data_IF_121213155201
#
_entry.id   IF_121213155201
#
_cell.length_a   1.000
_cell.length_b   1.000
_cell.length_c   1.000
_cell.angle_alpha   90.00
_cell.angle_beta   90.00
_cell.angle_gamma   90.00
#
_symmetry.space_group_name_H-M   'P 1'
#
loop_
_entity.id
_entity.type
_entity.pdbx_description
1 polymer ?
#
# COMPACT_ATOMS: atom_id res chain seq x y z
N UNK A 1 -12.48 -75.90 20.02
CA UNK A 1 -12.98 -76.63 21.25
C UNK A 1 -12.52 -75.90 22.33
N UNK A 2 -13.59 -75.14 22.79
CA UNK A 2 -14.66 -75.02 23.01
C UNK A 2 -15.36 -73.43 23.68
N UNK A 3 -16.13 -72.42 23.18
CA UNK A 3 -17.40 -72.11 23.52
C UNK A 3 -18.09 -71.49 24.53
N UNK A 4 -18.33 -70.11 24.26
CA UNK A 4 -19.28 -70.05 24.82
C UNK A 4 -19.57 -68.18 26.10
N UNK A 5 -20.00 -67.01 25.04
CA UNK A 5 -20.93 -66.53 25.34
C UNK A 5 -21.36 -66.34 26.92
N UNK A 6 -20.74 -64.80 27.52
CA UNK A 6 -21.90 -63.71 28.15
C UNK A 6 -21.86 -62.65 28.24
N UNK A 7 -22.28 -61.52 28.04
CA UNK A 7 -23.58 -61.09 27.73
C UNK A 7 -23.27 -60.24 29.45
N UNK A 8 -23.47 -58.50 28.75
CA UNK A 8 -22.99 -57.48 29.59
C UNK A 8 -23.70 -56.04 29.06
N UNK A 9 -24.85 -55.81 29.48
CA UNK A 9 -25.61 -54.33 28.85
C UNK A 9 -25.01 -53.28 29.75
N UNK A 10 -24.32 -52.78 29.33
CA UNK A 10 -24.15 -51.12 30.02
C UNK A 10 -23.98 -49.63 29.20
N UNK A 11 -24.79 -49.15 29.02
CA UNK A 11 -24.94 -47.83 28.51
C UNK A 11 -23.96 -47.01 28.30
N UNK A 12 -23.89 -47.06 26.51
CA UNK A 12 -23.07 -45.51 26.42
C UNK A 12 -23.80 -44.33 26.42
N UNK A 13 -22.82 -43.58 27.28
CA UNK A 13 -23.38 -42.41 28.04
C UNK A 13 -23.44 -41.31 26.33
N UNK A 14 -24.68 -40.49 26.17
CA UNK A 14 -24.31 -39.85 25.01
C UNK A 14 -23.25 -38.60 25.13
N UNK A 15 -22.91 -38.49 24.42
CA UNK A 15 -21.33 -37.06 24.36
C UNK A 15 -22.29 -36.62 23.15
N UNK A 16 -23.08 -35.34 23.30
CA UNK A 16 -23.48 -33.87 22.73
C UNK A 16 -22.18 -33.37 23.08
N UNK A 17 -21.26 -33.30 22.34
CA UNK A 17 -20.72 -31.67 22.50
C UNK A 17 -19.86 -31.25 21.35
N UNK A 18 -20.43 -30.23 21.00
CA UNK A 18 -19.69 -28.96 19.88
C UNK A 18 -19.32 -29.51 18.49
N UNK A 19 -19.68 -29.65 17.46
CA UNK A 19 -19.41 -28.86 16.49
C UNK A 19 -18.68 -27.80 16.90
N UNK A 20 -17.55 -27.44 16.41
CA UNK A 20 -16.82 -26.37 16.62
C UNK A 20 -16.99 -25.80 14.93
N UNK A 21 -17.68 -24.80 15.40
CA UNK A 21 -18.26 -23.80 14.41
C UNK A 21 -16.88 -22.74 14.26
N UNK A 22 -16.19 -23.14 13.18
CA UNK A 22 -14.56 -22.60 13.03
C UNK A 22 -15.45 -21.91 11.80
N UNK A 23 -16.05 -20.48 12.00
CA UNK A 23 -16.85 -19.48 11.19
C UNK A 23 -14.87 -19.09 10.20
N UNK A 24 -15.31 -19.56 8.79
CA UNK A 24 -14.55 -19.37 8.02
C UNK A 24 -14.01 -18.14 7.23
N UNK A 25 -12.94 -17.30 7.92
CA UNK A 25 -13.37 -15.81 7.03
C UNK A 25 -12.47 -16.19 5.97
N UNK A 26 -13.22 -16.25 4.75
CA UNK A 26 -13.05 -15.99 3.41
C UNK A 26 -12.32 -14.42 3.34
N UNK A 27 -10.82 -14.54 2.89
CA UNK A 27 -9.96 -13.69 2.34
C UNK A 27 -9.97 -13.30 1.13
N UNK A 28 -10.27 -12.01 0.89
CA UNK A 28 -10.20 -11.37 -0.62
C UNK A 28 -8.78 -10.45 -0.67
N UNK A 29 -7.59 -11.01 -1.64
CA UNK A 29 -6.72 -10.17 -1.32
C UNK A 29 -6.61 -9.40 -3.25
N UNK A 30 -6.57 -8.03 -3.57
CA UNK A 30 -6.52 -7.69 -4.48
C UNK A 30 -5.35 -6.42 -5.12
N UNK A 31 -4.53 -7.59 -6.43
CA UNK A 31 -3.33 -7.09 -6.10
C UNK A 31 -3.37 -5.96 -7.42
N UNK A 32 -2.82 -4.96 -7.22
CA UNK A 32 -2.31 -3.40 -8.05
C UNK A 32 -1.47 -3.21 -8.64
N UNK A 33 -1.63 -3.25 -9.51
CA UNK A 33 -0.43 -2.57 -10.42
C UNK A 33 -0.37 -0.85 -10.13
N UNK A 34 0.65 -0.13 -9.94
CA UNK A 34 0.31 1.45 -9.89
C UNK A 34 0.15 2.50 -11.44
N UNK A 35 0.91 2.08 -12.03
CA UNK A 35 1.43 3.11 -13.37
C UNK A 35 0.43 2.51 -14.40
N UNK A 36 -0.27 3.31 -14.86
CA UNK A 36 -1.29 3.29 -15.98
C UNK A 36 -2.52 2.25 -15.73
N UNK A 37 -2.71 2.35 -14.65
CA UNK A 37 -3.46 1.63 -14.02
C UNK A 37 -4.23 2.27 -12.33
N UNK A 38 -3.46 2.69 -11.31
CA UNK A 38 -4.56 3.70 -10.37
C UNK A 38 -3.84 5.03 -11.05
N UNK A 39 -3.04 5.57 -11.47
CA UNK A 39 -2.63 6.60 -11.64
C UNK A 39 -1.98 6.75 -12.78
N UNK A 40 -1.59 7.97 -13.95
CA UNK A 40 -1.58 8.16 -15.10
C UNK A 40 -0.11 8.95 -15.29
N UNK A 41 0.69 8.83 -14.25
CA UNK A 41 1.84 9.49 -14.25
C UNK A 41 2.96 9.92 -15.27
N UNK A 42 3.14 8.25 -15.98
CA UNK A 42 4.02 8.12 -16.98
C UNK A 42 3.32 8.74 -18.24
N UNK A 43 2.15 8.29 -18.60
CA UNK A 43 1.72 8.52 -19.72
C UNK A 43 0.98 10.35 -20.15
N UNK A 44 1.42 11.13 -18.74
CA UNK A 44 1.32 12.33 -18.98
C UNK A 44 2.61 13.41 -19.42
N UNK A 45 3.83 12.31 -18.56
CA UNK A 45 5.19 13.00 -19.09
C UNK A 45 5.67 13.17 -20.35
N UNK A 46 5.10 11.56 -20.80
CA UNK A 46 5.28 11.40 -22.21
C UNK A 46 4.58 11.74 -23.60
N UNK A 47 3.42 12.33 -23.19
CA UNK A 47 2.30 13.00 -23.68
C UNK A 47 1.17 11.94 -24.37
N UNK A 48 1.48 10.71 -24.33
CA UNK A 48 0.91 9.20 -25.12
C UNK A 48 -0.57 9.69 -24.39
N UNK A 49 -1.09 10.15 -23.16
CA UNK A 49 -2.04 10.20 -22.43
C UNK A 49 -3.12 10.83 -23.81
N UNK A 50 -2.58 12.13 -23.98
CA UNK A 50 -3.59 12.80 -24.79
C UNK A 50 -3.65 13.05 -26.18
N UNK A 51 -2.71 11.78 -26.70
CA UNK A 51 -2.87 11.29 -28.48
C UNK A 51 -3.57 10.65 -28.59
N UNK A 52 -4.22 9.24 -27.56
CA UNK A 52 -5.47 8.57 -27.77
C UNK A 52 -6.97 9.21 -27.89
N UNK A 53 -6.67 10.37 -27.61
CA UNK A 53 -7.96 11.38 -27.32
C UNK A 53 -8.20 11.91 -28.79
N UNK A 54 -7.06 11.51 -30.03
CA UNK A 54 -7.17 12.23 -31.54
C UNK A 54 -7.62 14.15 -31.45
N UNK A 55 -6.69 14.10 -30.89
CA UNK A 55 -6.37 15.97 -30.88
C UNK A 55 -7.28 16.77 -29.49
N UNK A 56 -8.49 16.26 -29.08
CA UNK A 56 -9.42 16.35 -27.95
C UNK A 56 -8.55 16.80 -27.00
N UNK A 57 -7.81 16.33 -26.33
CA UNK A 57 -6.77 16.80 -25.31
C UNK A 57 -5.69 17.58 -25.49
N UNK A 58 -5.46 18.69 -24.85
CA UNK A 58 -4.09 19.58 -24.96
C UNK A 58 -2.65 18.81 -24.41
N UNK A 59 -2.37 18.14 -25.05
CA UNK A 59 -0.86 17.28 -25.27
C UNK A 59 0.69 18.45 -23.95
N UNK A 60 0.12 19.08 -24.15
CA UNK A 60 0.93 20.59 -23.90
C UNK A 60 0.70 21.14 -21.97
N UNK A 61 -0.35 20.78 -22.28
CA UNK A 61 -1.41 20.57 -21.04
C UNK A 61 -0.86 19.60 -20.12
N UNK A 62 -0.94 18.34 -20.07
CA UNK A 62 -0.40 17.07 -19.63
C UNK A 62 0.70 16.46 -19.29
N UNK A 63 1.60 17.08 -20.39
CA UNK A 63 3.23 17.25 -19.95
C UNK A 63 3.67 18.02 -18.91
N UNK A 64 2.81 19.18 -19.08
CA UNK A 64 3.05 20.00 -17.50
C UNK A 64 2.54 19.98 -16.55
N UNK A 65 1.30 18.80 -16.09
CA UNK A 65 0.61 18.08 -15.29
C UNK A 65 1.70 17.28 -14.89
N UNK A 66 1.99 16.41 -15.72
CA UNK A 66 3.18 15.15 -15.37
C UNK A 66 4.49 15.67 -14.61
N UNK A 67 4.89 16.98 -15.30
CA UNK A 67 6.14 17.30 -14.86
C UNK A 67 6.20 17.90 -13.44
N UNK A 68 4.88 18.54 -12.99
CA UNK A 68 4.73 18.82 -11.51
C UNK A 68 4.85 17.93 -10.57
N UNK A 69 3.92 16.94 -11.04
CA UNK A 69 3.90 15.41 -10.07
C UNK A 69 5.18 14.98 -9.86
N UNK A 70 5.79 15.28 -11.43
CA UNK A 70 7.39 14.33 -10.82
C UNK A 70 8.29 15.06 -10.01
N UNK A 71 8.40 16.07 -10.50
CA UNK A 71 9.08 17.86 -9.09
C UNK A 71 8.28 17.47 -7.85
N UNK A 72 7.34 17.48 -7.45
CA UNK A 72 6.56 17.31 -6.33
C UNK A 72 6.93 15.87 -5.68
N UNK A 73 6.99 15.16 -6.03
CA UNK A 73 7.15 13.22 -5.76
C UNK A 73 8.89 13.43 -5.14
N UNK A 74 9.88 14.13 -5.90
CA UNK A 74 11.18 14.08 -5.97
C UNK A 74 11.50 14.91 -4.79
N UNK A 75 10.97 15.73 -4.90
CA UNK A 75 11.23 17.16 -3.61
C UNK A 75 10.83 16.28 -1.87
N UNK A 76 9.52 15.58 -1.76
CA UNK A 76 8.99 14.59 -1.01
C UNK A 76 9.99 13.56 -0.84
N UNK A 77 10.45 13.16 -1.79
CA UNK A 77 11.77 12.06 -1.25
C UNK A 77 12.70 12.26 -1.02
N UNK A 78 13.18 13.58 -1.76
CA UNK A 78 14.68 14.53 -0.69
C UNK A 78 14.45 14.96 0.45
N UNK A 79 12.94 15.56 0.57
CA UNK A 79 13.39 16.29 1.96
C UNK A 79 12.70 15.48 3.16
N UNK A 80 12.10 14.61 2.70
CA UNK A 80 11.08 13.54 3.72
C UNK A 80 11.95 12.08 3.97
N UNK A 81 12.28 11.60 2.78
CA UNK A 81 12.58 9.96 2.44
C UNK A 81 14.32 9.79 2.53
N UNK A 82 14.88 10.84 2.79
CA UNK A 82 16.18 10.59 2.75
C UNK A 82 16.97 10.41 1.17
N UNK A 83 15.86 10.55 0.22
CA UNK A 83 16.27 9.79 -1.39
C UNK A 83 17.32 10.16 -1.74
N UNK A 84 18.17 11.62 -1.41
CA UNK A 84 19.39 11.57 -2.03
C UNK A 84 20.65 10.24 -1.48
N UNK A 85 20.44 10.04 -0.09
CA UNK A 85 21.33 9.27 0.75
C UNK A 85 21.06 7.55 -0.11
N UNK A 86 19.46 7.23 -0.17
CA UNK A 86 18.95 5.65 -0.57
C UNK A 86 18.90 5.39 -1.98
N UNK A 87 19.20 6.58 -2.97
CA UNK A 87 18.58 6.06 -4.01
C UNK A 87 18.93 4.89 -4.78
N UNK A 88 20.22 4.71 -4.38
CA UNK A 88 20.97 3.18 -4.76
C UNK A 88 20.85 2.12 -4.36
N UNK A 89 19.63 2.22 -3.44
CA UNK A 89 20.24 1.24 -2.01
C UNK A 89 17.91 0.70 -2.53
N UNK A 90 17.81 -0.03 -3.53
CA UNK A 90 16.03 -0.20 -3.80
C UNK A 90 16.24 -1.75 -2.80
N UNK A 91 14.81 -1.05 -2.63
CA UNK A 91 14.65 -2.32 -1.63
C UNK A 91 12.99 -3.11 -2.03
N UNK A 92 12.61 -4.35 -1.64
CA UNK A 92 10.66 -4.90 -2.14
C UNK A 92 9.86 -3.98 -1.26
N UNK A 93 10.06 -3.79 0.02
CA UNK A 93 9.65 -2.97 0.97
C UNK A 93 10.41 -2.22 2.02
N UNK A 94 9.74 -1.05 3.09
CA UNK A 94 10.24 -0.73 4.18
C UNK A 94 10.42 -1.92 5.00
N UNK A 95 9.96 -2.83 5.20
CA UNK A 95 10.50 -4.11 6.31
C UNK A 95 11.74 -5.23 5.49
N UNK A 96 12.12 -4.91 3.98
CA UNK A 96 12.59 -5.91 4.02
C UNK A 96 14.45 -5.95 4.75
N UNK A 97 14.30 -5.00 5.42
CA UNK A 97 15.67 -4.91 6.43
C UNK A 97 15.69 -5.22 8.00
N UNK A 98 14.35 -5.12 8.30
CA UNK A 98 13.91 -5.61 9.55
C UNK A 98 14.76 -6.39 10.41
N UNK A 99 15.24 -7.28 10.16
CA UNK A 99 16.07 -7.95 10.85
C UNK A 99 17.78 -7.57 11.24
N UNK A 100 18.23 -6.50 10.19
CA UNK A 100 19.04 -5.64 10.67
C UNK A 100 18.96 -4.38 12.15
N UNK A 101 17.64 -3.50 12.00
CA UNK A 101 17.47 -2.94 13.13
C UNK A 101 17.15 -3.39 14.39
N UNK A 102 17.63 -2.93 15.23
CA UNK A 102 18.35 -3.19 16.51
C UNK A 102 16.92 -2.26 17.36
N UNK A 103 16.35 -1.54 17.18
CA UNK A 103 14.82 -1.25 17.79
C UNK A 103 15.72 -0.07 19.23
N UNK A 104 16.83 0.57 18.14
CA UNK A 104 17.10 2.17 18.90
C UNK A 104 16.24 3.10 18.75
N UNK A 105 15.96 3.59 19.83
CA UNK A 105 15.82 5.19 20.11
C UNK A 105 16.11 6.33 18.61
N UNK A 106 15.44 6.53 17.53
CA UNK A 106 15.91 7.35 16.79
C UNK A 106 15.46 8.78 16.58
N UNK A 107 15.23 9.27 18.00
CA UNK A 107 15.34 10.77 18.46
C UNK A 107 16.03 12.10 18.04
N UNK A 108 17.28 11.06 18.36
CA UNK A 108 18.39 11.67 18.41
C UNK A 108 19.36 11.60 17.59
N UNK A 109 19.16 10.54 16.94
CA UNK A 109 20.00 10.31 15.67
C UNK A 109 20.30 11.08 14.43
N UNK A 110 21.79 11.54 14.23
CA UNK A 110 21.59 12.40 13.17
C UNK A 110 22.10 11.88 11.83
N UNK A 111 20.91 11.51 10.80
CA UNK A 111 21.77 10.66 9.41
C UNK A 111 22.86 11.17 8.67
N UNK A 112 23.08 12.72 9.28
CA UNK A 112 23.71 13.07 8.63
C UNK A 112 25.09 13.08 8.94
N UNK A 113 25.54 12.66 10.01
CA UNK A 113 26.68 12.10 10.61
C UNK A 113 26.87 10.52 10.81
N UNK A 114 25.97 10.08 10.57
CA UNK A 114 26.12 8.53 10.81
C UNK A 114 26.83 7.61 10.11
N UNK A 115 28.16 8.31 8.25
CA UNK A 115 28.71 7.83 7.76
C UNK A 115 27.93 6.41 7.06
N UNK A 116 26.90 6.96 6.42
CA UNK A 116 25.87 5.49 6.02
C UNK A 116 26.63 5.99 4.10
N UNK A 117 27.03 4.61 4.32
CA UNK A 117 27.49 4.15 2.82
C UNK A 117 27.01 3.34 1.88
N UNK A 118 26.52 3.01 0.47
CA UNK A 118 25.73 1.90 0.09
C UNK A 118 26.65 0.87 -0.24
N UNK A 119 27.17 0.64 0.77
CA UNK A 119 27.78 -0.88 0.89
C UNK A 119 26.66 -1.52 1.31
N UNK A 120 27.09 -2.93 1.15
CA UNK A 120 26.02 -4.41 1.59
C UNK A 120 26.63 -5.02 2.89
N UNK A 121 27.42 -4.06 3.97
CA UNK A 121 27.89 -4.73 5.14
C UNK A 121 26.53 -4.73 6.18
N UNK A 122 26.61 -5.43 7.37
CA UNK A 122 25.60 -5.39 8.34
C UNK A 122 25.16 -4.24 8.97
N UNK A 123 26.47 -3.12 8.85
CA UNK A 123 26.87 -1.72 9.82
C UNK A 123 25.47 -0.83 8.76
N UNK A 124 25.67 -1.08 7.78
CA UNK A 124 25.15 0.21 6.42
C UNK A 124 23.37 -0.32 6.34
N UNK A 125 23.64 -1.73 6.75
CA UNK A 125 22.07 -2.66 6.22
C UNK A 125 21.23 -1.99 7.48
N UNK A 126 21.74 -1.95 8.75
CA UNK A 126 21.22 -1.26 10.07
C UNK A 126 21.07 0.11 9.59
N UNK A 127 22.14 0.78 9.30
CA UNK A 127 21.86 2.43 8.89
C UNK A 127 20.83 3.01 7.87
N UNK A 128 20.52 1.36 6.64
CA UNK A 128 19.21 1.75 5.98
C UNK A 128 17.68 1.51 6.94
N UNK A 129 18.32 0.37 7.36
CA UNK A 129 17.12 0.24 8.15
C UNK A 129 16.33 1.00 9.27
N UNK A 130 17.20 1.96 10.37
CA UNK A 130 16.81 3.26 10.59
C UNK A 130 16.07 4.03 9.43
N UNK A 131 16.54 4.52 8.67
CA UNK A 131 15.97 5.29 7.49
C UNK A 131 14.69 4.61 7.01
N UNK A 132 14.73 3.40 6.50
CA UNK A 132 12.87 2.72 6.65
C UNK A 132 12.01 2.77 7.56
N UNK A 133 12.84 2.83 8.96
CA UNK A 133 11.48 2.62 9.84
C UNK A 133 11.31 4.08 10.31
N UNK A 134 12.30 5.30 9.82
CA UNK A 134 11.64 6.71 9.80
C UNK A 134 10.61 7.07 8.72
N UNK A 135 11.27 6.83 7.87
CA UNK A 135 9.88 6.73 6.14
C UNK A 135 8.67 5.90 6.39
N UNK A 136 9.38 4.89 7.09
CA UNK A 136 7.54 3.96 7.38
C UNK A 136 6.71 4.82 8.73
N UNK A 137 7.70 5.50 9.26
CA UNK A 137 6.60 5.92 10.35
C UNK A 137 5.90 7.52 9.70
N UNK A 138 6.94 8.27 8.84
CA UNK A 138 6.19 9.29 8.43
C UNK A 138 5.08 8.62 7.20
N UNK A 139 5.31 8.08 6.56
CA UNK A 139 4.04 7.36 5.83
C UNK A 139 2.55 7.30 6.17
N UNK A 140 2.94 6.43 7.87
CA UNK A 140 1.93 6.31 8.65
C UNK A 140 1.02 7.56 8.71
N UNK A 141 1.73 8.63 9.52
CA UNK A 141 1.10 9.47 9.75
C UNK A 141 0.33 10.47 8.37
N UNK A 142 0.56 10.21 7.68
CA UNK A 142 0.24 10.85 5.95
C UNK A 142 0.77 12.30 5.68
N UNK A 143 0.62 12.63 4.89
CA UNK A 143 0.47 13.80 4.31
C UNK A 143 0.71 15.59 5.13
N UNK A 144 -0.49 15.28 5.42
CA UNK A 144 -0.84 16.55 6.56
C UNK A 144 0.07 16.51 7.71
N UNK A 145 0.88 15.00 7.89
CA UNK A 145 2.19 15.69 9.06
C UNK A 145 3.60 16.20 8.52
N UNK A 146 3.19 16.05 7.20
CA UNK A 146 4.43 16.80 7.00
C UNK A 146 4.81 17.70 6.10
N UNK A 147 3.34 18.97 5.34
CA UNK A 147 2.91 19.95 4.87
C UNK A 147 2.67 20.50 6.06
N UNK A 148 2.78 21.90 5.42
CA UNK A 148 1.65 22.91 5.98
C UNK A 148 0.52 23.19 5.02
N UNK A 149 -0.30 24.14 5.28
CA UNK A 149 -1.74 24.12 4.67
C UNK A 149 -1.61 24.40 3.62
N UNK A 150 -1.00 25.81 3.19
CA UNK A 150 -0.77 25.88 1.38
C UNK A 150 0.00 25.21 0.49
N UNK A 151 0.46 23.92 1.40
CA UNK A 151 1.56 22.97 0.74
C UNK A 151 0.43 21.88 0.28
N UNK A 152 -0.59 21.49 1.45
CA UNK A 152 -1.80 20.72 1.42
C UNK A 152 -2.75 21.32 -0.07
N UNK A 153 -2.96 22.60 -0.09
CA UNK A 153 -3.85 23.28 -0.83
C UNK A 153 -3.32 22.81 -2.46
N UNK A 154 -2.00 23.55 -2.45
CA UNK A 154 -1.34 23.14 -3.92
C UNK A 154 -1.53 21.75 -4.47
N UNK A 155 -1.54 20.69 -3.67
CA UNK A 155 -1.37 19.38 -3.89
C UNK A 155 -3.09 19.38 -4.62
N UNK A 156 -3.67 19.62 -3.72
CA UNK A 156 -5.40 19.53 -3.71
C UNK A 156 -5.76 19.72 -5.02
N UNK A 157 -5.43 21.51 -5.41
CA UNK A 157 -5.02 22.29 -6.43
C UNK A 157 -4.72 21.21 -7.94
N UNK A 158 -3.32 20.33 -7.63
CA UNK A 158 -2.63 19.72 -8.44
C UNK A 158 -3.60 18.66 -8.83
N UNK A 159 -4.07 17.87 -7.55
CA UNK A 159 -5.12 16.53 -8.13
C UNK A 159 -6.36 16.67 -8.97
N UNK A 160 -7.12 17.99 -8.60
CA UNK A 160 -8.27 18.35 -9.12
C UNK A 160 -7.92 19.07 -10.39
N UNK A 161 -6.83 19.58 -10.98
CA UNK A 161 -6.39 19.65 -12.66
C UNK A 161 -6.06 18.49 -13.14
N UNK A 162 -5.67 17.41 -12.12
CA UNK A 162 -5.18 16.57 -12.96
C UNK A 162 -6.38 15.22 -13.60
N UNK A 163 -7.33 15.29 -12.09
CA UNK A 163 -8.59 14.34 -12.63
C UNK A 163 -9.22 14.84 -13.45
N UNK A 164 -9.22 16.15 -13.43
CA UNK A 164 -10.43 16.84 -14.81
C UNK A 164 -9.36 16.67 -15.83
N UNK A 165 -8.44 16.80 -15.95
CA UNK A 165 -7.81 16.42 -17.68
C UNK A 165 -8.03 14.80 -17.92
N UNK A 166 -8.11 14.18 -16.86
CA UNK A 166 -7.91 12.07 -16.89
C UNK A 166 -8.92 11.93 -16.69
N UNK A 167 -10.06 12.78 -17.37
CA UNK A 167 -11.96 12.51 -17.36
C UNK A 167 -12.11 11.39 -15.77
N UNK A 168 -11.34 12.20 -15.09
CA UNK A 168 -11.75 11.50 -13.25
C UNK A 168 -11.03 10.12 -12.90
N UNK A 169 -9.77 9.98 -13.94
CA UNK A 169 -9.30 8.86 -13.65
C UNK A 169 -9.12 8.35 -12.07
N UNK A 170 -8.20 9.25 -11.42
CA UNK A 170 -7.83 9.30 -9.88
C UNK A 170 -9.30 8.81 -9.23
N UNK A 171 -9.96 9.54 -9.32
CA UNK A 171 -11.26 10.03 -8.10
C UNK A 171 -11.97 8.23 -8.76
N UNK A 172 -11.90 7.66 -9.67
CA UNK A 172 -12.65 6.41 -10.14
C UNK A 172 -11.59 5.20 -9.46
N UNK A 173 -10.22 5.29 -9.92
CA UNK A 173 -9.88 4.75 -9.27
C UNK A 173 -9.23 4.21 -7.72
N UNK A 174 -9.41 5.37 -6.97
CA UNK A 174 -9.98 5.91 -5.60
C UNK A 174 -11.15 4.84 -5.25
N UNK A 175 -12.22 5.46 -6.02
CA UNK A 175 -13.93 4.67 -5.58
C UNK A 175 -13.58 2.88 -5.92
N UNK A 176 -12.62 2.96 -6.50
CA UNK A 176 -12.67 1.35 -7.13
C UNK A 176 -12.09 0.37 -5.39
N UNK A 177 -10.62 1.31 -5.14
CA UNK A 177 -9.98 0.82 -4.11
C UNK A 177 -10.71 0.91 -2.44
N UNK A 178 -11.79 2.06 -2.67
CA UNK A 178 -12.64 1.78 -1.27
C UNK A 178 -13.56 0.54 -1.57
N UNK A 179 -14.05 0.31 -2.65
CA UNK A 179 -15.18 -0.50 -2.77
C UNK A 179 -14.37 -2.10 -2.64
N UNK A 180 -13.06 -2.08 -2.75
CA UNK A 180 -12.44 -3.57 -2.51
C UNK A 180 -12.10 -3.68 -1.29
N UNK A 181 -12.04 -2.33 -0.23
CA UNK A 181 -11.55 -2.27 0.56
C UNK A 181 -12.61 -2.52 1.49
N UNK A 182 -14.02 -2.82 1.14
CA UNK A 182 -14.95 -3.77 1.70
C UNK A 182 -16.33 -2.13 2.03
N UNK A 183 -16.11 -0.86 1.17
CA UNK A 183 -16.71 0.12 1.18
C UNK A 183 -18.34 -0.35 0.25
N UNK A 184 -18.89 -0.94 0.88
CA UNK A 184 -20.47 -0.88 0.28
C UNK A 184 -21.47 -1.78 1.11
N UNK A 185 -21.73 -1.75 2.51
CA UNK A 185 -22.78 -2.53 2.93
C UNK A 185 -24.20 -2.47 2.69
N UNK A 186 -24.38 -0.92 2.17
CA UNK A 186 -25.76 -1.10 1.44
C UNK A 186 -25.90 -1.27 0.24
N UNK A 187 -26.70 -2.07 -0.28
CA UNK A 187 -27.39 -2.38 -1.10
C UNK A 187 -27.79 -3.37 -1.60
N UNK A 188 -28.33 -4.30 -0.85
CA UNK A 188 -29.15 -5.73 -0.87
C UNK A 188 -29.41 -6.29 0.47
N UNK A 189 -31.21 -6.44 0.58
CA UNK A 189 -31.40 -6.98 1.70
C UNK A 189 -32.07 -8.63 0.86
N UNK A 190 -30.87 -9.08 0.58
CA UNK A 190 -31.53 -10.47 -0.02
C UNK A 190 -31.21 -11.53 0.83
N UNK A 191 -32.41 -11.94 1.50
CA UNK A 191 -32.74 -13.28 2.05
C UNK A 191 -31.17 -14.24 2.07
N UNK A 192 -30.82 -14.70 3.55
CA UNK A 192 -29.97 -15.93 3.75
C UNK A 192 -28.96 -16.37 3.10
N UNK A 193 -27.55 -15.55 3.80
CA UNK A 193 -26.22 -16.55 3.50
C UNK A 193 -25.62 -15.71 5.32
N UNK A 194 -25.28 -16.62 5.51
CA UNK A 194 -24.18 -17.15 7.67
C UNK A 194 -23.58 -15.95 7.00
N UNK A 195 -23.51 -15.55 7.79
CA UNK A 195 -22.46 -13.65 7.79
C UNK A 195 -21.15 -13.83 7.86
N UNK A 196 -20.43 -14.54 6.58
CA UNK A 196 -19.32 -14.46 6.29
C UNK A 196 -18.65 -13.38 6.22
N UNK A 197 -18.04 -12.76 7.08
CA UNK A 197 -17.03 -11.70 7.26
C UNK A 197 -16.26 -11.68 6.53
N UNK A 198 -15.57 -10.92 4.78
CA UNK A 198 -14.79 -11.17 4.39
C UNK A 198 -14.25 -10.22 4.76
N UNK A 199 -12.34 -10.65 5.07
CA UNK A 199 -11.46 -9.76 5.16
C UNK A 199 -10.80 -9.53 3.49
N UNK A 200 -10.95 -7.67 3.11
CA UNK A 200 -9.91 -7.68 1.74
C UNK A 200 -8.49 -6.83 2.16
N UNK A 201 -7.87 -6.72 1.32
CA UNK A 201 -6.44 -6.45 1.91
C UNK A 201 -6.11 -5.79 0.00
N UNK A 202 -5.99 -4.62 -0.15
CA UNK A 202 -4.98 -4.84 -1.47
C UNK A 202 -3.81 -4.66 -0.69
N UNK A 203 -3.04 -5.15 -2.12
CA UNK A 203 -1.74 -5.05 -2.05
C UNK A 203 -0.80 -4.11 -3.53
N UNK A 204 -0.24 -3.31 -3.32
CA UNK A 204 0.38 -2.70 -4.14
C UNK A 204 1.42 -3.33 -4.93
N UNK A 205 1.89 -4.06 -6.21
CA UNK A 205 3.26 -4.10 -6.62
C UNK A 205 3.46 -2.92 -7.86
N UNK A 206 4.40 -2.66 -7.82
CA UNK A 206 5.25 -1.71 -8.61
C UNK A 206 6.67 -1.91 -9.58
N UNK A 207 7.10 -1.90 -10.66
CA UNK A 207 8.14 -1.54 -11.11
C UNK A 207 8.87 0.00 -10.39
N UNK A 208 8.63 0.81 -10.37
CA UNK A 208 8.74 1.80 -9.49
C UNK A 208 10.19 1.36 -8.26
N UNK A 209 11.00 2.17 -8.22
CA UNK A 209 11.78 2.03 -7.07
C UNK A 209 10.89 2.40 -5.49
N UNK A 210 11.22 1.52 -4.48
CA UNK A 210 10.59 1.61 -3.06
C UNK A 210 9.84 3.44 -2.82
N UNK A 211 11.49 4.12 -2.66
CA UNK A 211 10.78 5.73 -2.28
C UNK A 211 9.84 6.26 -2.81
N UNK A 212 10.44 6.83 -4.14
CA UNK A 212 9.18 7.34 -4.92
C UNK A 212 8.10 6.61 -5.11
N UNK A 213 7.62 5.54 -5.03
CA UNK A 213 6.41 4.64 -5.22
C UNK A 213 5.79 4.87 -3.89
N UNK A 214 6.14 5.38 -2.62
CA UNK A 214 5.57 5.71 -1.31
C UNK A 214 4.76 6.91 -1.41
#
# INVERSE_FOLDING_TARGET
MDEFISGGNSTVPKTNDSAKNTKYQKRNVYIWDMDETLILLKSLLNGMYAEVFNGLKDVQKGVEIGKMWERHILQVCDEYFFYEQIENCNNPSLDALSQYDDGRDLSDYDFNLDGFSSSYDDINKRKLAYRHRVIAQKYKKGLHSLFDQDMIKLWDDLYDVTDNYTDRWLSSARACLEQCSGGNKELTPCIDSADTKFQHINVLVTSGSLIPSL
#
